data_IF_440525274394
#
_entry.id   IF_440525274394
#
_cell.length_a   1.000
_cell.length_b   1.000
_cell.length_c   1.000
_cell.angle_alpha   90.00
_cell.angle_beta   90.00
_cell.angle_gamma   90.00
#
_symmetry.space_group_name_H-M   'P 1'
#
loop_
_entity.id
_entity.type
_entity.pdbx_description
1 polymer ?
#
# COMPACT_ATOMS: atom_id res chain seq x y z
N UNK A 1 29.97 -24.98 -8.76
CA UNK A 1 30.36 -24.26 -8.04
C UNK A 1 29.33 -23.46 -7.30
N UNK A 2 28.50 -23.60 -6.29
CA UNK A 2 27.13 -23.33 -5.64
C UNK A 2 27.28 -21.86 -5.43
N UNK A 3 27.36 -20.34 -5.62
CA UNK A 3 27.75 -19.31 -5.43
C UNK A 3 26.75 -18.96 -4.59
N UNK A 4 25.32 -19.47 -4.07
CA UNK A 4 24.32 -19.86 -3.34
C UNK A 4 24.83 -19.65 -2.06
N UNK A 5 25.56 -20.58 -1.93
CA UNK A 5 25.81 -20.74 -0.15
C UNK A 5 26.72 -19.89 0.61
N UNK A 6 27.42 -18.72 -0.17
CA UNK A 6 28.31 -17.97 0.08
C UNK A 6 27.65 -16.52 1.00
N UNK A 7 26.31 -16.17 0.09
CA UNK A 7 25.52 -14.98 0.04
C UNK A 7 24.96 -15.29 1.42
N UNK A 8 24.93 -13.63 2.33
CA UNK A 8 23.70 -13.94 3.59
C UNK A 8 22.90 -13.33 3.16
N UNK A 9 22.04 -14.16 4.29
CA UNK A 9 20.25 -14.03 4.30
C UNK A 9 20.35 -12.63 3.84
N UNK A 10 20.18 -11.88 4.95
CA UNK A 10 20.36 -10.23 4.76
C UNK A 10 20.52 -9.71 3.60
N UNK A 11 21.36 -10.18 2.91
CA UNK A 11 21.33 -10.12 1.24
C UNK A 11 20.47 -10.53 0.50
N UNK A 12 20.33 -11.41 0.20
CA UNK A 12 19.28 -12.05 -0.30
C UNK A 12 17.75 -11.68 0.08
N UNK A 13 18.12 -11.34 1.09
CA UNK A 13 16.31 -10.46 1.82
C UNK A 13 16.45 -9.52 0.71
N UNK A 14 16.91 -8.41 1.53
CA UNK A 14 17.25 -7.46 0.44
C UNK A 14 17.49 -7.45 -0.70
N UNK A 15 17.64 -8.31 -1.70
CA UNK A 15 17.95 -8.06 -2.97
C UNK A 15 16.35 -8.47 -3.64
N UNK A 16 15.61 -9.74 -2.80
CA UNK A 16 14.54 -9.97 -2.95
C UNK A 16 13.24 -8.79 -3.01
N UNK A 17 13.44 -8.53 -2.05
CA UNK A 17 12.66 -7.13 -1.52
C UNK A 17 12.35 -6.35 -2.40
N UNK A 18 13.33 -5.60 -3.24
CA UNK A 18 14.04 -4.78 -4.04
C UNK A 18 13.32 -5.27 -5.38
N UNK A 19 14.09 -6.33 -6.05
CA UNK A 19 13.71 -7.21 -7.73
C UNK A 19 11.75 -7.52 -7.17
N UNK A 20 11.65 -7.60 -6.11
CA UNK A 20 10.20 -8.38 -6.37
C UNK A 20 9.22 -6.70 -6.41
N UNK A 21 9.84 -5.83 -6.55
CA UNK A 21 9.42 -4.33 -6.59
C UNK A 21 7.69 -4.28 -5.62
N UNK A 22 7.36 -5.26 -4.88
CA UNK A 22 5.96 -5.37 -4.17
C UNK A 22 6.46 -5.37 -2.45
N UNK A 23 5.31 -5.91 -1.78
CA UNK A 23 5.46 -6.44 -0.33
C UNK A 23 4.98 -7.54 -0.58
N UNK A 24 5.87 -8.04 0.37
CA UNK A 24 5.79 -9.91 0.59
C UNK A 24 5.71 -10.00 2.14
N UNK A 25 4.64 -11.11 2.35
CA UNK A 25 4.41 -11.74 3.57
C UNK A 25 5.81 -12.47 3.99
N UNK A 26 5.94 -12.94 5.59
CA UNK A 26 6.81 -13.79 5.76
C UNK A 26 7.00 -15.01 5.52
N UNK A 27 5.88 -15.87 5.16
CA UNK A 27 5.50 -16.89 4.28
C UNK A 27 5.94 -17.25 2.97
N UNK A 28 5.44 -15.96 1.98
CA UNK A 28 6.33 -15.60 0.76
C UNK A 28 7.53 -15.87 0.72
N UNK A 29 8.09 -14.98 1.73
CA UNK A 29 9.75 -15.05 1.78
C UNK A 29 10.79 -16.14 2.24
N UNK A 30 9.81 -17.12 3.56
CA UNK A 30 10.54 -18.50 3.69
C UNK A 30 10.56 -19.45 2.08
N UNK A 31 9.44 -18.78 1.64
CA UNK A 31 9.42 -20.40 0.69
C UNK A 31 9.99 -19.84 -0.51
N UNK A 32 10.52 -18.61 -0.39
CA UNK A 32 11.43 -18.18 -1.41
C UNK A 32 12.88 -18.00 -1.78
N UNK A 33 13.23 -18.06 -0.31
CA UNK A 33 14.65 -18.48 0.28
C UNK A 33 15.18 -19.47 0.74
N UNK A 34 14.08 -20.13 1.32
CA UNK A 34 14.20 -21.40 1.97
C UNK A 34 14.49 -21.52 3.37
N UNK A 35 14.24 -20.20 3.92
CA UNK A 35 14.17 -20.35 5.09
C UNK A 35 12.95 -20.43 6.41
N UNK A 36 13.51 -20.47 7.84
CA UNK A 36 12.58 -20.81 8.46
C UNK A 36 11.94 -19.46 8.81
N UNK A 37 10.24 -19.26 9.82
CA UNK A 37 9.71 -17.94 9.90
C UNK A 37 10.60 -17.12 11.18
N UNK A 38 11.34 -17.75 12.15
CA UNK A 38 11.88 -17.30 13.15
C UNK A 38 12.81 -16.34 12.55
N UNK A 39 14.31 -17.69 11.84
CA UNK A 39 14.99 -16.86 11.01
C UNK A 39 15.15 -15.67 10.14
N UNK A 40 13.93 -15.88 9.15
CA UNK A 40 13.65 -14.70 8.67
C UNK A 40 13.31 -13.74 9.57
N UNK A 41 11.93 -13.50 10.29
CA UNK A 41 11.97 -12.72 10.73
C UNK A 41 12.93 -11.62 11.81
N UNK A 42 14.04 -12.75 12.15
CA UNK A 42 14.98 -11.83 12.77
C UNK A 42 15.99 -11.18 12.05
N UNK A 43 16.04 -11.86 10.77
CA UNK A 43 16.94 -11.12 9.13
C UNK A 43 16.13 -9.46 9.34
N UNK A 44 14.88 -9.77 9.00
CA UNK A 44 13.66 -8.68 8.44
C UNK A 44 14.00 -7.28 9.32
N UNK A 45 14.14 -7.78 11.17
CA UNK A 45 14.12 -7.15 11.79
C UNK A 45 15.90 -6.46 11.93
N UNK A 46 17.03 -7.27 11.47
CA UNK A 46 18.11 -6.58 11.77
C UNK A 46 18.13 -5.56 10.51
N UNK A 47 17.85 -6.32 9.43
CA UNK A 47 18.12 -5.43 8.03
C UNK A 47 17.00 -3.77 7.91
N UNK A 48 15.98 -4.10 8.68
CA UNK A 48 15.26 -2.87 9.13
C UNK A 48 16.24 -2.01 9.74
N UNK A 49 16.40 -2.45 10.56
CA UNK A 49 17.49 -1.74 11.41
C UNK A 49 19.16 -0.70 11.01
N UNK A 50 19.47 -1.64 10.01
CA UNK A 50 20.45 -1.57 9.29
C UNK A 50 20.08 -0.57 8.00
N UNK A 51 19.44 -0.57 7.67
CA UNK A 51 18.53 0.35 6.59
C UNK A 51 18.27 1.49 7.06
N UNK A 52 18.16 2.01 8.56
CA UNK A 52 17.44 3.09 9.13
C UNK A 52 18.82 3.84 9.11
N UNK A 53 19.76 2.84 10.45
CA UNK A 53 20.51 3.58 10.55
C UNK A 53 21.74 3.65 9.24
N UNK A 54 21.47 3.57 8.09
CA UNK A 54 22.60 3.87 7.20
C UNK A 54 22.38 5.74 6.66
N UNK A 55 23.71 5.92 6.46
CA UNK A 55 23.85 7.28 6.68
C UNK A 55 23.92 7.98 4.84
N UNK A 56 23.29 8.68 4.34
CA UNK A 56 22.94 8.30 2.67
C UNK A 56 22.60 7.49 1.97
N UNK A 57 22.34 6.67 2.63
CA UNK A 57 21.23 5.27 2.14
C UNK A 57 19.73 6.27 1.65
N UNK A 58 18.95 5.94 0.84
CA UNK A 58 17.80 6.66 -0.24
C UNK A 58 16.53 5.41 0.54
N UNK A 59 16.64 4.16 1.26
CA UNK A 59 16.01 3.28 1.19
C UNK A 59 15.59 2.35 2.64
N UNK A 60 14.40 2.21 3.25
CA UNK A 60 14.28 1.72 4.49
C UNK A 60 13.46 0.22 4.03
N UNK A 61 13.32 -0.42 4.81
CA UNK A 61 12.26 -1.45 5.09
C UNK A 61 11.12 -1.26 6.15
N UNK A 62 10.02 -1.29 5.42
CA UNK A 62 8.48 -0.83 5.95
C UNK A 62 7.83 -1.96 6.29
N UNK A 63 7.19 -2.65 7.08
CA UNK A 63 5.97 -3.34 7.82
C UNK A 63 4.72 -2.68 7.71
N UNK A 64 3.83 -3.80 7.12
CA UNK A 64 2.70 -2.93 6.94
C UNK A 64 1.40 -4.91 7.59
N UNK A 65 1.32 -4.71 8.45
CA UNK A 65 0.17 -5.69 9.07
C UNK A 65 1.59 -7.16 8.78
N UNK A 66 1.24 -7.97 7.97
CA UNK A 66 1.92 -9.15 7.66
C UNK A 66 3.01 -9.10 6.27
N UNK A 67 3.23 -8.12 5.61
CA UNK A 67 3.73 -7.92 4.84
C UNK A 67 4.46 -7.28 4.84
N UNK A 68 5.95 -7.41 4.47
CA UNK A 68 6.92 -6.08 4.37
C UNK A 68 7.60 -5.60 2.86
N UNK A 69 8.42 -4.57 2.69
CA UNK A 69 8.81 -4.03 1.52
C UNK A 69 9.47 -3.58 1.84
N UNK A 70 10.71 -3.02 0.59
CA UNK A 70 11.98 -2.00 0.77
C UNK A 70 10.79 -0.85 -0.04
N UNK A 71 11.38 0.39 0.73
CA UNK A 71 10.78 1.70 0.41
C UNK A 71 11.96 2.85 0.41
N UNK A 72 11.39 4.32 -0.68
CA UNK A 72 12.48 5.24 -0.10
C UNK A 72 11.71 5.68 1.32
N UNK A 73 12.78 6.45 2.21
CA UNK A 73 12.66 7.04 3.05
C UNK A 73 12.09 8.37 3.09
N UNK A 74 11.01 8.52 3.69
CA UNK A 74 10.04 9.53 3.77
C UNK A 74 10.41 10.99 3.24
N UNK A 75 11.46 11.07 3.83
CA UNK A 75 12.02 12.49 3.71
C UNK A 75 12.78 12.85 2.38
N UNK A 76 13.17 11.52 1.86
CA UNK A 76 13.73 11.72 0.44
C UNK A 76 12.74 11.34 -0.70
N UNK A 77 11.40 10.95 -0.16
CA UNK A 77 10.06 10.74 -0.92
C UNK A 77 9.60 11.69 -1.51
N UNK A 78 9.52 12.92 -0.51
CA UNK A 78 8.90 14.05 -0.41
C UNK A 78 9.68 14.83 -1.78
N UNK A 79 11.16 14.61 -1.69
CA UNK A 79 11.63 15.31 -2.99
C UNK A 79 12.19 14.86 -4.61
N UNK A 80 11.40 13.38 -4.68
CA UNK A 80 11.86 12.45 -6.01
C UNK A 80 10.64 12.71 -6.96
N UNK A 81 11.09 13.18 -8.17
CA UNK A 81 10.14 13.82 -9.41
C UNK A 81 8.55 13.25 -9.41
N UNK A 82 8.10 13.20 -10.14
CA UNK A 82 6.49 12.73 -10.25
C UNK A 82 6.92 11.30 -10.83
N UNK A 83 7.56 11.44 -12.05
CA UNK A 83 8.18 10.52 -12.54
C UNK A 83 9.12 8.94 -11.90
N UNK A 84 8.86 8.92 -10.82
CA UNK A 84 9.72 8.36 -10.12
C UNK A 84 8.61 7.98 -8.69
N UNK A 85 7.49 8.33 -8.61
CA UNK A 85 6.64 7.85 -7.70
C UNK A 85 5.82 6.83 -7.96
N UNK A 86 5.25 5.78 -7.37
CA UNK A 86 4.71 4.78 -8.03
C UNK A 86 2.80 4.84 -8.05
N UNK A 87 2.34 5.14 -9.49
CA UNK A 87 1.32 5.62 -9.60
C UNK A 87 0.25 4.45 -9.21
N UNK A 88 -0.77 4.40 -8.21
CA UNK A 88 -1.73 3.42 -8.29
C UNK A 88 -2.20 3.03 -9.33
N UNK A 89 -2.97 1.75 -10.38
CA UNK A 89 -3.75 1.80 -11.17
C UNK A 89 -5.24 2.44 -11.04
N UNK A 90 -5.79 2.74 -12.03
CA UNK A 90 -6.95 3.62 -12.06
C UNK A 90 -8.48 2.60 -11.24
N UNK A 91 -8.21 1.47 -11.76
CA UNK A 91 -9.19 0.34 -11.45
C UNK A 91 -9.01 0.32 -9.79
N UNK A 92 -7.64 0.35 -9.20
CA UNK A 92 -7.87 0.13 -7.15
C UNK A 92 -7.83 1.69 -6.95
N UNK A 93 -7.92 2.73 -7.71
CA UNK A 93 -8.61 3.74 -6.85
C UNK A 93 -9.94 3.94 -6.12
N UNK A 94 -11.13 3.48 -7.31
CA UNK A 94 -12.19 2.94 -6.48
C UNK A 94 -12.37 2.32 -5.04
N UNK A 95 -12.03 1.30 -4.75
CA UNK A 95 -11.54 0.35 -3.73
C UNK A 95 -10.66 1.15 -2.80
N UNK A 96 -9.60 1.63 -2.93
CA UNK A 96 -8.80 2.43 -2.22
C UNK A 96 -9.50 3.81 -1.88
N UNK A 97 -9.96 4.12 -2.58
CA UNK A 97 -10.92 5.46 -1.98
C UNK A 97 -11.87 5.13 -0.88
N UNK A 98 -12.83 4.08 -1.47
CA UNK A 98 -13.77 3.41 0.14
C UNK A 98 -13.10 3.22 1.40
N UNK A 99 -12.15 2.03 1.09
CA UNK A 99 -11.26 1.82 2.41
C UNK A 99 -10.80 2.81 2.92
N UNK A 100 -10.60 4.21 2.52
CA UNK A 100 -10.34 5.16 3.00
C UNK A 100 -11.14 6.44 3.63
N UNK A 101 -12.18 6.41 3.06
CA UNK A 101 -13.75 6.94 3.33
C UNK A 101 -14.48 6.02 4.59
N UNK A 102 -14.29 4.88 4.82
CA UNK A 102 -14.96 3.74 5.40
C UNK A 102 -14.21 3.54 6.58
N UNK A 103 -13.06 3.44 6.66
CA UNK A 103 -12.16 2.58 7.77
C UNK A 103 -12.28 2.82 8.87
N UNK A 104 -11.90 2.07 9.93
CA UNK A 104 -11.84 0.98 9.75
C UNK A 104 -13.12 0.09 9.15
N UNK A 105 -13.20 -0.37 7.91
CA UNK A 105 -14.01 -1.50 7.58
C UNK A 105 -14.04 -3.08 7.13
N UNK A 106 -14.64 -3.90 7.11
CA UNK A 106 -14.35 -5.12 7.09
C UNK A 106 -14.62 -5.75 5.16
N UNK A 107 -13.65 -6.59 4.94
CA UNK A 107 -13.46 -6.74 3.46
C UNK A 107 -15.06 -7.20 3.15
N UNK A 108 -15.93 -7.62 3.78
CA UNK A 108 -17.08 -8.49 3.34
C UNK A 108 -17.82 -7.02 2.78
N UNK A 109 -17.94 -5.83 3.38
CA UNK A 109 -18.46 -4.52 2.92
C UNK A 109 -18.41 -3.86 2.07
N UNK A 110 -16.79 -4.43 1.54
CA UNK A 110 -16.21 -3.97 0.53
C UNK A 110 -16.69 -4.72 -0.93
N UNK A 111 -17.08 -5.82 -0.27
CA UNK A 111 -17.73 -6.88 -1.62
C UNK A 111 -18.56 -6.56 -2.02
N UNK A 112 -20.11 -6.39 -0.63
CA UNK A 112 -21.32 -5.82 -1.16
C UNK A 112 -21.42 -4.38 -1.74
N UNK A 113 -20.08 -3.89 -1.61
CA UNK A 113 -19.91 -2.07 -2.25
C UNK A 113 -19.57 -2.75 -4.06
N UNK A 114 -18.31 -3.83 -4.17
CA UNK A 114 -17.70 -3.80 -5.57
C UNK A 114 -17.78 -4.91 -6.03
N UNK A 115 -18.68 -5.69 -5.30
CA UNK A 115 -18.73 -6.83 -5.96
C UNK A 115 -17.75 -8.33 -5.71
N UNK A 116 -17.25 -9.46 -6.23
CA UNK A 116 -16.88 -10.27 -5.92
C UNK A 116 -15.13 -9.67 -6.50
N UNK A 117 -14.69 -8.80 -7.15
CA UNK A 117 -13.85 -8.40 -7.72
C UNK A 117 -13.23 -7.95 -6.64
N UNK A 118 -13.82 -6.93 -5.58
CA UNK A 118 -13.05 -6.61 -4.03
C UNK A 118 -11.99 -7.51 -3.72
N UNK A 119 -12.60 -8.78 -3.59
CA UNK A 119 -11.06 -9.91 -3.30
C UNK A 119 -9.57 -9.36 -3.79
N UNK A 120 -9.84 -9.13 -5.53
CA UNK A 120 -8.63 -9.52 -5.75
C UNK A 120 -8.15 -7.73 -5.81
N UNK A 121 -9.12 -6.54 -5.77
CA UNK A 121 -8.40 -5.10 -5.67
C UNK A 121 -7.93 -5.10 -4.17
N UNK A 122 -8.59 -5.92 -3.42
CA UNK A 122 -7.61 -6.24 -1.79
C UNK A 122 -6.49 -6.38 -1.56
N UNK A 123 -6.29 -7.79 -2.52
CA UNK A 123 -4.76 -8.46 -2.68
C UNK A 123 -4.15 -7.74 -3.48
N UNK A 124 -4.60 -6.69 -4.43
CA UNK A 124 -3.60 -5.87 -4.94
C UNK A 124 -3.02 -4.52 -4.00
N UNK A 125 -3.84 -3.96 -3.60
CA UNK A 125 -3.72 -2.85 -2.80
C UNK A 125 -2.91 -3.04 -1.82
N UNK A 126 -2.96 -4.55 -1.29
CA UNK A 126 -2.33 -4.47 -0.12
C UNK A 126 -0.71 -5.08 -0.81
N UNK A 127 -0.53 -5.80 -1.84
CA UNK A 127 0.72 -5.72 -2.38
C UNK A 127 1.36 -4.19 -3.22
N UNK A 128 0.73 -3.35 -3.31
CA UNK A 128 0.98 -2.33 -3.91
C UNK A 128 1.49 -1.34 -2.29
N UNK A 129 1.31 -1.88 -1.06
CA UNK A 129 1.64 -1.50 0.30
C UNK A 129 0.46 -0.38 0.92
N UNK A 130 -0.28 -0.27 0.26
CA UNK A 130 -1.93 0.74 0.48
C UNK A 130 -2.91 0.88 1.10
N UNK A 131 -2.87 -0.88 1.70
CA UNK A 131 -3.76 -1.16 2.89
C UNK A 131 -3.34 -2.07 3.48
N UNK A 132 -3.56 -1.99 4.92
CA UNK A 132 -3.28 -3.27 5.79
C UNK A 132 -4.40 -4.27 6.07
N UNK A 133 -4.38 -5.40 6.38
CA UNK A 133 -5.28 -6.23 6.01
C UNK A 133 -4.98 -6.92 7.14
N UNK A 134 -5.78 -6.74 8.32
CA UNK A 134 -6.21 -7.69 10.06
C UNK A 134 -6.78 -8.41 10.06
N UNK A 135 -7.00 -10.26 10.26
CA UNK A 135 -7.96 -11.00 10.58
C UNK A 135 -8.97 -10.36 11.42
N UNK A 136 -10.28 -10.55 11.23
CA UNK A 136 -11.47 -9.80 12.18
C UNK A 136 -12.33 -10.84 12.04
N UNK A 137 -12.60 -11.74 12.83
CA UNK A 137 -13.70 -12.86 12.96
C UNK A 137 -13.60 -13.75 11.32
N UNK A 138 -14.25 -13.81 10.93
CA UNK A 138 -14.71 -14.69 9.63
C UNK A 138 -13.86 -13.55 8.48
N UNK A 139 -14.08 -12.65 8.60
CA UNK A 139 -13.44 -11.67 7.30
C UNK A 139 -12.32 -10.45 7.83
N UNK A 140 -11.32 -9.82 6.99
CA UNK A 140 -10.47 -9.01 7.32
C UNK A 140 -10.72 -7.33 7.62
N UNK A 141 -10.46 -7.20 8.47
CA UNK A 141 -10.06 -5.37 8.57
C UNK A 141 -9.21 -4.97 8.17
N UNK A 142 -9.66 -4.07 7.10
CA UNK A 142 -8.84 -2.82 6.23
C UNK A 142 -8.98 -1.61 6.60
N UNK A 143 -7.31 -1.09 6.63
CA UNK A 143 -7.54 -0.05 6.94
C UNK A 143 -6.27 0.79 6.00
N UNK A 144 -5.82 1.96 5.64
CA UNK A 144 -4.95 2.37 4.82
C UNK A 144 -3.78 2.59 5.74
N UNK A 145 -2.77 2.57 4.81
CA UNK A 145 -1.35 2.73 5.50
C UNK A 145 -0.52 3.89 5.16
N UNK A 146 0.64 4.46 5.77
CA UNK A 146 1.56 5.46 5.52
C UNK A 146 1.57 5.84 4.21
N UNK A 147 1.93 4.68 3.42
CA UNK A 147 2.47 4.53 1.88
C UNK A 147 0.92 5.28 1.07
N UNK A 148 -0.39 4.97 1.37
CA UNK A 148 -1.35 5.76 1.03
C UNK A 148 -1.82 6.84 1.17
N UNK A 149 -1.09 7.71 1.99
CA UNK A 149 -1.58 8.92 2.76
C UNK A 149 -0.31 9.56 1.61
N UNK A 150 0.28 9.32 1.43
CA UNK A 150 1.81 9.65 0.78
C UNK A 150 1.28 9.82 -0.36
N UNK A 151 0.68 8.72 -1.07
CA UNK A 151 0.23 8.61 -2.48
C UNK A 151 -1.17 9.40 -3.11
N UNK A 152 -1.25 9.79 -1.79
CA UNK A 152 -3.14 10.76 -2.14
C UNK A 152 -2.59 12.46 -1.58
N UNK A 153 -1.27 12.30 -1.15
CA UNK A 153 -0.77 13.60 -0.83
C UNK A 153 -2.04 14.03 0.91
N UNK A 154 -2.06 13.18 1.12
CA UNK A 154 -3.00 13.17 2.31
C UNK A 154 -1.43 13.75 4.09
N UNK A 155 -1.49 14.49 4.55
CA UNK A 155 -0.87 15.10 5.85
C UNK A 155 -0.45 14.47 6.65
N UNK A 156 -1.90 13.59 6.83
CA UNK A 156 -1.67 12.49 8.05
C UNK A 156 -1.18 10.89 7.89
N UNK A 157 -0.55 10.49 8.57
CA UNK A 157 -0.24 9.21 8.81
C UNK A 157 -1.31 8.74 9.83
N UNK A 158 -1.52 8.79 11.04
CA UNK A 158 -3.16 8.62 12.08
C UNK A 158 -4.24 8.12 11.27
N UNK A 159 -5.14 7.28 11.04
CA UNK A 159 -5.92 6.70 10.86
C UNK A 159 -7.28 7.32 10.75
N UNK A 160 -7.30 7.54 11.60
CA UNK A 160 -8.65 8.61 12.22
C UNK A 160 -8.44 10.04 11.14
N UNK A 161 -7.53 10.80 11.43
CA UNK A 161 -7.01 11.66 10.59
C UNK A 161 -7.38 11.96 9.42
N UNK A 162 -6.63 10.67 8.68
CA UNK A 162 -6.44 10.02 7.10
C UNK A 162 -8.16 10.26 7.01
N UNK A 163 -8.72 9.65 7.78
CA UNK A 163 -9.87 9.16 7.63
C UNK A 163 -11.19 10.67 7.37
N UNK A 164 -10.96 11.51 8.17
CA UNK A 164 -11.51 12.84 8.34
C UNK A 164 -10.88 13.40 6.97
N UNK A 165 -9.85 13.83 6.82
CA UNK A 165 -9.23 14.36 5.73
C UNK A 165 -9.88 14.01 4.42
N UNK A 166 -10.09 13.01 4.26
CA UNK A 166 -10.63 12.00 3.01
C UNK A 166 -11.72 12.43 3.21
N UNK A 167 -13.05 12.16 4.28
CA UNK A 167 -14.36 12.72 4.23
C UNK A 167 -14.54 13.88 3.34
N UNK A 168 -13.20 14.91 4.21
CA UNK A 168 -13.63 16.39 3.83
C UNK A 168 -13.33 16.77 2.57
N UNK A 169 -12.35 16.06 1.92
CA UNK A 169 -12.14 16.06 0.16
C UNK A 169 -13.31 15.58 -0.57
N UNK A 170 -13.60 14.47 -0.35
CA UNK A 170 -14.91 13.88 -0.64
C UNK A 170 -15.80 14.89 -0.76
N UNK A 171 -16.10 15.40 0.20
CA UNK A 171 -17.36 16.30 0.42
C UNK A 171 -17.11 17.69 -0.58
N UNK A 172 -15.99 17.88 -0.67
CA UNK A 172 -15.86 19.39 -1.32
C UNK A 172 -15.62 18.98 -2.87
N UNK A 173 -15.00 17.74 -3.23
CA UNK A 173 -14.70 17.59 -4.81
C UNK A 173 -16.61 16.70 -5.14
N UNK A 174 -17.52 16.12 -4.27
CA UNK A 174 -19.05 16.22 -4.52
C UNK A 174 -18.66 14.61 -5.17
N UNK A 175 -17.75 14.01 -5.33
CA UNK A 175 -17.43 12.50 -5.98
C UNK A 175 -18.21 11.35 -5.16
N UNK A 176 -18.89 11.87 -4.17
CA UNK A 176 -19.51 10.62 -2.88
C UNK A 176 -20.43 9.84 -3.38
N UNK A 177 -21.47 10.22 -4.57
CA UNK A 177 -22.00 9.72 -4.89
C UNK A 177 -21.67 8.61 -6.09
N UNK A 178 -20.18 8.99 -6.66
CA UNK A 178 -19.62 7.70 -7.71
C UNK A 178 -18.77 7.22 -7.28
N UNK A 179 -18.58 7.32 -5.84
CA UNK A 179 -18.14 5.99 -4.74
C UNK A 179 -18.92 4.90 -4.83
N UNK A 180 -20.23 5.32 -4.58
CA UNK A 180 -21.11 4.63 -3.72
C UNK A 180 -22.13 3.77 -5.21
N UNK A 181 -22.08 4.44 -6.25
CA UNK A 181 -23.10 3.70 -7.42
C UNK A 181 -21.80 2.71 -8.22
N UNK A 182 -22.59 2.03 -8.81
CA UNK A 182 -21.58 0.83 -9.59
C UNK A 182 -21.60 1.37 -10.83
N UNK A 183 -22.27 2.05 -11.23
CA UNK A 183 -22.64 2.85 -12.46
C UNK A 183 -20.84 2.97 -13.09
N UNK A 184 -20.04 3.41 -12.33
CA UNK A 184 -18.81 3.43 -12.87
C UNK A 184 -17.87 2.48 -13.75
N UNK A 185 -18.38 1.18 -13.50
CA UNK A 185 -17.69 0.56 -13.86
C UNK A 185 -18.05 -0.07 -15.80
N UNK A 186 -19.03 1.05 -16.19
CA UNK A 186 -19.73 0.84 -17.80
C UNK A 186 -18.97 2.12 -18.27
N UNK A 187 -17.84 2.67 -17.89
CA UNK A 187 -17.45 3.46 -18.48
C UNK A 187 -15.45 3.38 -18.47
N UNK A 188 -15.28 2.79 -19.23
CA UNK A 188 -13.92 2.40 -19.04
C UNK A 188 -12.94 3.26 -19.87
N UNK A 189 -13.82 4.48 -20.73
CA UNK A 189 -13.24 5.12 -22.05
C UNK A 189 -12.76 6.66 -21.83
N UNK A 190 -13.84 7.29 -20.51
CA UNK A 190 -13.98 8.57 -20.81
C UNK A 190 -13.61 9.19 -19.88
N UNK A 191 -13.10 8.64 -18.32
CA UNK A 191 -12.55 9.35 -17.12
C UNK A 191 -11.20 9.41 -17.22
N UNK A 192 -10.34 10.94 -17.79
CA UNK A 192 -9.45 11.63 -17.82
C UNK A 192 -8.73 12.28 -16.92
N UNK A 193 -9.55 12.25 -15.15
CA UNK A 193 -9.26 12.90 -14.15
C UNK A 193 -8.86 11.74 -13.41
N UNK A 194 -7.49 11.88 -12.90
CA UNK A 194 -7.41 11.16 -11.15
C UNK A 194 -8.16 11.87 -10.10
N UNK A 195 -8.06 11.12 -8.73
CA UNK A 195 -8.97 11.56 -7.69
C UNK A 195 -7.53 12.86 -7.10
N UNK A 196 -6.31 12.14 -7.79
CA UNK A 196 -4.99 13.97 -7.54
C UNK A 196 -5.60 14.83 -8.22
N UNK A 197 -6.04 14.71 -9.58
CA UNK A 197 -6.31 16.07 -10.32
C UNK A 197 -7.81 16.76 -9.70
N UNK A 198 -8.64 15.63 -9.24
CA UNK A 198 -9.78 16.37 -8.38
C UNK A 198 -9.51 17.07 -7.48
N UNK A 199 -8.38 16.21 -6.71
CA UNK A 199 -8.00 17.28 -5.15
C UNK A 199 -7.26 18.26 -5.23
N UNK A 200 -6.75 18.39 -6.68
CA UNK A 200 -5.71 19.22 -7.16
C UNK A 200 -6.80 21.08 -7.55
N UNK A 201 -7.64 20.48 -8.09
CA UNK A 201 -8.73 21.57 -8.96
C UNK A 201 -9.30 22.78 -7.17
N UNK A 202 -9.42 21.76 -6.34
CA UNK A 202 -10.01 22.45 -4.97
C UNK A 202 -8.74 23.51 -4.35
N UNK A 203 -7.52 23.31 -4.79
CA UNK A 203 -6.51 24.44 -3.93
C UNK A 203 -6.52 25.82 -5.45
N UNK A 204 -7.03 25.98 -6.12
CA UNK A 204 -7.68 27.17 -6.50
C UNK A 204 -8.86 27.88 -6.28
#
# INVERSE_FOLDING_TARGET
>A
VDYMSELQLDTLLEATLFGAGRSMSVTELCDSLGYDEDEMLDCLYSLRSTLKRRRGGALQIAEVGDRWAIEVKPDIAEHLPKEAKTELPKKLLKAASLIAYHQPMSQSRLVELLGQKAYDYVRELAQYGMIDRRKDGNTRRLTTTRRFSEAFGCPYTDRKKVKAWFREQVQKTGILDSLETNDVLKDETEYQGTVQDTLKFAEE
#
